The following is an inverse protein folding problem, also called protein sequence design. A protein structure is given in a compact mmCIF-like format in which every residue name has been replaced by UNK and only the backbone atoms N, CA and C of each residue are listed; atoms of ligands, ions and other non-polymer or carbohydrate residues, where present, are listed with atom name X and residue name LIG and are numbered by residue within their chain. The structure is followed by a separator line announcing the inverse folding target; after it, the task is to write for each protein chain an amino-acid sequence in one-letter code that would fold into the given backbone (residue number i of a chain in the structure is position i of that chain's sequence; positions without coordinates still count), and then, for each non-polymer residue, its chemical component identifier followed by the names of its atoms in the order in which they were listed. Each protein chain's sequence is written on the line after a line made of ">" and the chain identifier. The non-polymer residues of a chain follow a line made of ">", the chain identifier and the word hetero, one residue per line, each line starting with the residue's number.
data_IF_229122851849
#
_entry.id   IF_229122851849
#
_cell.length_a   1.000
_cell.length_b   1.000
_cell.length_c   1.000
_cell.angle_alpha   90.00
_cell.angle_beta   90.00
_cell.angle_gamma   90.00
#
_symmetry.space_group_name_H-M   'P 1'
#
loop_
_entity.id
_entity.type
_entity.pdbx_description
1 polymer ?
#
# COMPACT_ATOMS: atom_id res chain seq x y z
N UNK A 1 -1.05 4.92 -5.81
CA UNK A 1 -2.47 5.28 -5.34
C UNK A 1 -3.69 5.81 -6.42
N UNK A 2 -5.12 5.65 -5.40
CA UNK A 2 -6.18 6.17 -6.04
C UNK A 2 -6.15 7.56 -5.71
N UNK A 3 -6.83 8.51 -6.37
CA UNK A 3 -7.27 9.83 -5.86
C UNK A 3 -7.85 9.77 -4.31
N UNK A 4 -8.81 9.37 -4.35
CA UNK A 4 -9.91 8.69 -2.95
C UNK A 4 -8.83 8.75 -2.00
N UNK A 5 -8.13 7.85 -2.26
CA UNK A 5 -7.28 7.30 -1.03
C UNK A 5 -5.79 8.43 -0.40
N UNK A 6 -5.51 9.06 -1.23
CA UNK A 6 -4.68 9.96 -1.54
C UNK A 6 -5.26 11.58 -0.29
N UNK A 7 -6.58 11.75 -1.01
CA UNK A 7 -7.13 12.50 -0.27
C UNK A 7 -7.69 12.29 1.60
N UNK A 8 -8.25 10.93 1.64
CA UNK A 8 -8.22 10.59 3.39
C UNK A 8 -7.20 10.76 3.68
N UNK A 9 -5.72 10.17 3.01
CA UNK A 9 -4.34 10.32 4.03
C UNK A 9 -4.02 11.76 4.43
N UNK A 10 -4.02 12.48 3.51
CA UNK A 10 -3.79 13.91 3.31
C UNK A 10 -4.74 14.74 4.30
N UNK A 11 -6.02 14.21 4.77
CA UNK A 11 -6.87 14.89 5.32
C UNK A 11 -6.65 14.15 6.98
N UNK A 12 -6.52 12.91 7.24
CA UNK A 12 -5.28 12.01 8.21
C UNK A 12 -4.16 12.61 8.76
N UNK A 13 -3.28 13.07 7.90
CA UNK A 13 -1.83 14.17 8.26
C UNK A 13 -2.30 15.38 8.76
N UNK A 14 -3.06 16.03 8.37
CA UNK A 14 -3.40 17.44 9.30
C UNK A 14 -3.93 17.38 10.39
N UNK A 15 -5.26 16.10 10.66
CA UNK A 15 -5.35 16.03 11.72
C UNK A 15 -4.41 15.70 12.76
N UNK A 16 -3.40 14.76 12.31
CA UNK A 16 -2.79 14.77 13.02
C UNK A 16 -1.63 15.46 13.25
N UNK A 17 -1.45 16.88 13.03
CA UNK A 17 -0.35 17.87 13.01
C UNK A 17 -1.60 18.89 13.59
N UNK A 18 -2.77 18.81 14.10
CA UNK A 18 -3.11 19.44 14.70
C UNK A 18 -3.25 18.69 16.38
N UNK A 19 -2.87 18.17 16.55
CA UNK A 19 -2.75 17.28 17.94
C UNK A 19 -1.60 17.75 18.58
N UNK A 20 -2.16 18.34 19.53
CA UNK A 20 -0.83 19.01 20.46
C UNK A 20 0.06 18.08 21.53
N UNK A 21 0.29 17.04 21.39
CA UNK A 21 1.28 16.10 22.04
C UNK A 21 1.96 15.62 20.88
N UNK A 22 3.51 15.63 20.98
CA UNK A 22 4.36 15.74 20.67
C UNK A 22 4.91 14.09 20.23
N UNK A 23 5.07 13.09 21.24
CA UNK A 23 5.64 11.95 21.33
C UNK A 23 4.02 11.06 20.84
N UNK A 24 2.76 11.44 20.95
CA UNK A 24 1.63 10.65 19.97
C UNK A 24 1.33 11.21 18.93
N UNK A 25 1.93 12.92 18.54
CA UNK A 25 2.23 13.15 17.17
C UNK A 25 3.56 12.28 16.23
N UNK A 26 4.42 12.02 16.74
CA UNK A 26 5.64 11.21 16.03
C UNK A 26 4.94 10.05 15.85
N UNK A 27 4.08 9.39 16.75
CA UNK A 27 4.14 7.93 16.88
C UNK A 27 2.94 7.66 15.37
N UNK A 28 1.76 8.73 15.35
CA UNK A 28 0.71 8.65 14.47
C UNK A 28 1.26 8.69 13.40
N UNK A 29 2.47 10.16 13.09
CA UNK A 29 2.92 10.07 11.89
C UNK A 29 3.44 8.84 11.22
N UNK A 30 4.29 8.53 12.00
CA UNK A 30 5.52 7.30 11.68
C UNK A 30 4.26 6.09 11.03
N UNK A 31 3.16 5.78 11.37
CA UNK A 31 1.81 4.98 11.38
C UNK A 31 1.66 5.25 10.04
N UNK A 32 1.33 6.29 9.57
CA UNK A 32 0.52 7.10 8.61
C UNK A 32 1.36 6.96 7.22
N UNK A 33 2.86 6.78 7.75
CA UNK A 33 3.61 6.52 6.46
C UNK A 33 4.37 5.42 6.37
N UNK A 34 4.03 4.19 7.37
CA UNK A 34 3.76 3.24 6.71
C UNK A 34 2.70 2.58 5.91
N UNK A 35 1.75 3.25 6.69
CA UNK A 35 0.25 2.68 5.58
C UNK A 35 0.51 3.23 4.45
N UNK A 36 0.83 4.47 4.14
CA UNK A 36 1.29 5.31 2.70
C UNK A 36 2.08 4.32 2.33
N UNK A 37 3.29 3.46 2.25
CA UNK A 37 4.35 3.06 1.85
C UNK A 37 3.13 1.06 1.50
N UNK A 38 2.60 0.64 2.50
CA UNK A 38 1.68 -0.46 2.23
C UNK A 38 0.57 -0.66 1.35
N UNK A 39 0.15 0.23 0.96
CA UNK A 39 -1.18 0.74 -0.01
C UNK A 39 -0.02 1.44 -1.38
N UNK A 40 1.34 1.71 -1.47
CA UNK A 40 1.83 1.85 -2.46
C UNK A 40 2.50 0.67 -3.26
N UNK A 41 2.71 -0.36 -2.32
CA UNK A 41 3.38 -1.87 -2.29
C UNK A 41 2.41 -2.55 -2.74
N UNK A 42 1.09 -2.34 -2.28
CA UNK A 42 -0.03 -3.52 -2.74
C UNK A 42 -0.37 -2.71 -4.03
N UNK A 43 -0.95 -1.37 -4.46
CA UNK A 43 -1.22 -0.84 -5.66
C UNK A 43 -0.34 -1.09 -6.97
N UNK A 44 1.09 -1.54 -6.55
CA UNK A 44 2.30 -2.04 -7.71
C UNK A 44 1.54 -3.52 -7.99
N UNK A 45 1.79 -3.93 -6.78
CA UNK A 45 1.44 -5.18 -6.99
C UNK A 45 0.07 -5.89 -7.83
N UNK A 46 -0.77 -5.26 -7.81
CA UNK A 46 -1.84 -5.41 -8.61
C UNK A 46 -1.67 -4.92 -9.81
N UNK A 47 -1.10 -3.59 -10.17
CA UNK A 47 -0.65 -3.41 -11.62
C UNK A 47 0.61 -4.39 -12.13
N UNK A 48 1.21 -5.00 -11.43
CA UNK A 48 1.90 -6.08 -12.29
C UNK A 48 1.24 -7.53 -13.33
N UNK A 49 1.12 -7.07 -14.60
CA UNK A 49 0.31 -8.02 -15.47
C UNK A 49 0.72 -9.54 -14.96
N UNK A 50 -0.37 -10.50 -14.78
CA UNK A 50 0.01 -11.89 -14.71
C UNK A 50 0.66 -12.09 -15.80
N UNK A 51 1.83 -12.28 -15.70
CA UNK A 51 2.60 -13.29 -16.89
C UNK A 51 2.08 -14.30 -17.10
N UNK A 52 0.94 -14.76 -17.85
CA UNK A 52 0.77 -15.99 -18.39
C UNK A 52 1.36 -16.87 -18.87
N UNK A 53 3.18 -16.91 -18.93
CA UNK A 53 3.75 -17.62 -19.33
C UNK A 53 4.31 -18.30 -17.62
N UNK A 54 4.15 -18.45 -16.70
CA UNK A 54 4.47 -19.09 -15.78
C UNK A 54 2.89 -20.20 -15.35
N UNK A 55 1.93 -19.80 -15.66
CA UNK A 55 1.21 -20.93 -15.38
C UNK A 55 1.09 -21.58 -16.59
N UNK A 56 1.26 -22.30 -17.45
CA UNK A 56 1.86 -22.67 -18.83
C UNK A 56 2.45 -24.16 -18.25
N UNK A 57 3.59 -23.76 -17.44
CA UNK A 57 4.55 -24.75 -17.34
C UNK A 57 4.59 -25.65 -16.38
N UNK A 58 3.37 -25.07 -15.28
CA UNK A 58 3.23 -25.88 -14.15
C UNK A 58 2.18 -27.00 -14.64
N UNK A 59 1.02 -26.79 -15.48
CA UNK A 59 0.23 -27.72 -15.80
C UNK A 59 1.24 -28.54 -17.11
N UNK A 60 2.28 -28.61 -18.35
CA UNK A 60 2.78 -29.47 -18.70
C UNK A 60 3.63 -30.58 -18.25
N UNK A 61 4.04 -30.49 -17.01
CA UNK A 61 5.32 -30.89 -16.26
C UNK A 61 4.24 -32.39 -15.42
N UNK A 62 2.62 -32.34 -15.79
CA UNK A 62 1.87 -32.90 -14.36
C UNK A 62 1.55 -34.05 -15.28
N UNK A 63 2.17 -35.08 -16.89
CA UNK A 63 1.81 -35.38 -17.73
C UNK A 63 2.67 -36.48 -18.03
N UNK A 64 3.12 -37.00 -17.59
CA UNK A 64 3.84 -38.51 -17.91
C UNK A 64 3.75 -39.32 -16.28
#
# INVERSE_FOLDING_TARGET
>A
MRFVTKTRLDYLQSMIQAMGNDDEHKLALHILESIKRDIEENYAEIKKPIRLHDKLKDRSENTY
#
